data_IF_463934092157
#
_entry.id   IF_463934092157
#
_cell.length_a   1.000
_cell.length_b   1.000
_cell.length_c   1.000
_cell.angle_alpha   90.00
_cell.angle_beta   90.00
_cell.angle_gamma   90.00
#
_symmetry.space_group_name_H-M   'P 1'
#
loop_
_entity.id
_entity.type
_entity.pdbx_description
1 polymer ?
#
# COMPACT_ATOMS: atom_id res chain seq x y z
N UNK A 1 14.56 2.89 0.59
CA UNK A 1 13.89 2.00 -0.10
C UNK A 1 12.57 2.86 -1.01
N UNK A 2 11.75 2.35 0.12
CA UNK A 2 10.75 2.95 -0.28
C UNK A 2 10.31 4.52 -0.54
N UNK A 3 11.07 5.26 0.25
CA UNK A 3 10.93 6.66 -0.12
C UNK A 3 11.29 7.40 -1.60
N UNK A 4 12.38 6.67 -2.41
CA UNK A 4 12.48 6.07 -3.82
C UNK A 4 11.17 5.45 -4.33
N UNK A 5 11.08 4.60 -4.14
CA UNK A 5 9.54 4.15 -4.66
C UNK A 5 8.47 5.28 -4.61
N UNK A 6 8.26 5.98 -3.46
CA UNK A 6 7.14 6.85 -2.89
C UNK A 6 7.37 8.58 -4.46
N UNK A 7 8.69 8.90 -4.50
CA UNK A 7 8.88 9.66 -5.70
C UNK A 7 8.97 8.97 -7.16
N UNK A 8 9.27 8.02 -7.36
CA UNK A 8 9.37 7.38 -8.58
C UNK A 8 7.02 6.76 -8.96
N UNK A 9 6.84 6.79 -8.24
CA UNK A 9 5.40 6.48 -8.06
C UNK A 9 4.44 7.72 -8.71
N UNK A 10 5.20 9.07 -8.05
CA UNK A 10 4.33 10.49 -8.83
C UNK A 10 4.75 10.31 -10.57
N UNK A 11 6.41 10.04 -10.97
CA UNK A 11 6.91 9.85 -12.06
C UNK A 11 6.14 8.87 -13.06
N UNK A 12 5.80 7.54 -12.56
CA UNK A 12 4.94 6.75 -13.02
C UNK A 12 3.61 7.20 -13.47
N UNK A 13 2.61 7.67 -12.71
CA UNK A 13 1.82 8.37 -12.86
C UNK A 13 1.65 9.76 -13.66
N UNK A 14 2.51 10.37 -13.65
CA UNK A 14 2.50 11.45 -15.07
C UNK A 14 3.15 11.00 -16.01
N UNK A 15 3.91 9.46 -16.38
CA UNK A 15 3.94 9.25 -17.51
C UNK A 15 3.01 8.14 -18.10
N UNK A 16 1.99 7.46 -17.44
CA UNK A 16 1.18 6.42 -17.53
C UNK A 16 -0.34 6.97 -17.30
N UNK A 17 -0.67 7.97 -16.82
CA UNK A 17 -1.58 8.25 -16.43
C UNK A 17 -2.22 7.83 -15.07
N UNK A 18 -3.17 8.51 -14.25
CA UNK A 18 -3.76 8.10 -12.97
C UNK A 18 -4.12 6.54 -13.06
N UNK A 19 -5.35 6.21 -14.35
CA UNK A 19 -5.60 4.57 -14.17
C UNK A 19 -4.35 3.38 -14.30
N UNK A 20 -3.94 3.63 -15.39
CA UNK A 20 -2.56 2.79 -15.44
C UNK A 20 -1.36 3.01 -14.61
N UNK A 21 -1.27 3.63 -14.14
CA UNK A 21 -0.15 4.10 -13.09
C UNK A 21 -0.40 3.28 -11.74
N UNK A 22 -1.66 4.05 -11.05
CA UNK A 22 -2.01 3.14 -9.81
C UNK A 22 -1.92 1.67 -9.96
N UNK A 23 -3.15 1.52 -10.90
CA UNK A 23 -3.27 -0.39 -10.88
C UNK A 23 -2.17 -0.97 -11.33
N UNK A 24 -0.71 -0.72 -11.77
CA UNK A 24 0.39 -1.02 -11.80
C UNK A 24 1.13 -1.07 -11.00
N UNK A 25 0.95 -0.34 -10.16
CA UNK A 25 2.13 0.08 -8.89
C UNK A 25 1.43 -0.66 -7.99
N UNK A 26 -0.19 -0.31 -7.73
CA UNK A 26 -0.41 -1.28 -6.38
C UNK A 26 -0.71 -2.46 -6.42
N UNK A 27 -0.81 -3.01 -7.57
CA UNK A 27 -0.33 -4.83 -8.03
C UNK A 27 0.65 -4.87 -7.67
N UNK A 28 2.09 -4.15 -8.20
CA UNK A 28 3.27 -4.81 -8.23
C UNK A 28 3.31 -4.37 -6.58
N UNK A 29 3.20 -3.43 -5.53
CA UNK A 29 3.29 -3.31 -4.17
C UNK A 29 2.36 -4.58 -3.65
N UNK A 30 1.27 -4.82 -3.88
CA UNK A 30 0.74 -5.89 -3.38
C UNK A 30 1.55 -7.32 -3.32
N UNK A 31 1.43 -7.39 -4.87
CA UNK A 31 2.57 -9.11 -4.61
C UNK A 31 3.61 -8.99 -3.59
N UNK A 32 4.40 -7.87 -3.89
CA UNK A 32 5.74 -7.70 -3.01
C UNK A 32 6.33 -7.68 -2.31
N UNK A 33 4.96 -6.82 -1.56
CA UNK A 33 4.99 -6.11 -0.32
C UNK A 33 4.22 -7.39 0.52
N UNK A 34 3.37 -8.85 -0.22
CA UNK A 34 3.00 -9.95 0.66
C UNK A 34 3.57 -11.37 0.27
N UNK A 35 4.00 -10.79 -0.53
CA UNK A 35 4.85 -12.23 -0.50
C UNK A 35 6.93 -12.37 -0.87
N UNK A 36 7.43 -11.32 -0.99
CA UNK A 36 8.89 -10.78 -0.80
C UNK A 36 9.16 -11.44 0.06
N UNK A 37 9.05 -10.93 1.17
CA UNK A 37 9.65 -11.54 2.41
C UNK A 37 8.96 -13.06 2.58
N UNK A 38 8.44 -13.58 2.58
CA UNK A 38 8.23 -14.79 2.25
C UNK A 38 9.00 -16.10 1.65
N UNK A 39 8.87 -15.38 0.52
CA UNK A 39 10.10 -16.12 -0.77
C UNK A 39 11.74 -15.79 -0.34
N UNK A 40 12.22 -14.34 0.01
CA UNK A 40 13.03 -14.38 0.48
C UNK A 40 13.50 -15.26 1.44
N UNK A 41 13.03 -15.77 2.66
CA UNK A 41 13.03 -16.33 3.82
C UNK A 41 13.47 -17.68 3.09
N UNK A 42 12.86 -18.52 1.80
CA UNK A 42 13.32 -19.63 1.56
C UNK A 42 14.52 -19.83 0.53
N UNK A 43 15.83 -18.90 1.08
CA UNK A 43 16.66 -18.78 -0.38
C UNK A 43 17.76 -18.55 0.79
N UNK A 44 18.66 -19.85 0.98
CA UNK A 44 19.78 -19.70 1.47
C UNK A 44 20.82 -18.81 1.22
N UNK A 45 21.48 -18.24 3.03
CA UNK A 45 22.27 -16.82 3.10
C UNK A 45 21.17 -16.04 3.22
N UNK A 46 20.19 -15.88 2.33
CA UNK A 46 19.18 -14.82 2.76
C UNK A 46 18.58 -14.71 3.58
N UNK A 47 18.27 -16.01 3.60
CA UNK A 47 16.97 -16.51 4.96
C UNK A 47 17.85 -15.73 6.42
N UNK A 48 19.55 -15.79 6.57
CA UNK A 48 20.16 -15.53 7.59
C UNK A 48 20.39 -13.96 7.95
N UNK A 49 19.91 -13.32 7.14
CA UNK A 49 20.38 -11.30 6.96
C UNK A 49 18.97 -10.95 7.26
N UNK A 50 17.69 -11.56 7.27
CA UNK A 50 16.83 -11.45 7.21
C UNK A 50 15.64 -11.58 8.81
N UNK A 51 14.88 -10.79 9.37
CA UNK A 51 14.52 -11.19 10.90
C UNK A 51 13.37 -12.46 10.20
N UNK A 52 13.28 -13.62 11.33
CA UNK A 52 12.63 -14.41 11.17
C UNK A 52 10.90 -14.47 11.03
N UNK A 53 10.35 -15.38 10.05
CA UNK A 53 8.90 -15.17 10.54
C UNK A 53 8.15 -16.01 9.36
N UNK A 54 7.30 -16.08 9.17
CA UNK A 54 6.35 -16.79 8.05
C UNK A 54 7.22 -16.79 6.35
N UNK A 55 7.58 -17.95 6.58
CA UNK A 55 8.41 -18.41 5.20
C UNK A 55 7.34 -18.82 3.83
N UNK A 56 7.54 -18.75 2.89
CA UNK A 56 7.16 -19.26 1.41
C UNK A 56 6.25 -21.02 1.96
N UNK A 57 7.61 -21.62 1.81
CA UNK A 57 7.27 -22.82 2.35
C UNK A 57 5.91 -23.14 3.48
N UNK A 58 5.80 -21.92 4.23
CA UNK A 58 4.86 -22.59 5.39
C UNK A 58 3.68 -22.03 4.64
N UNK A 59 3.38 -20.98 3.93
CA UNK A 59 2.76 -20.70 3.09
C UNK A 59 1.88 -22.06 2.59
N UNK A 60 2.55 -22.52 1.63
CA UNK A 60 2.45 -23.92 0.73
C UNK A 60 2.30 -25.11 1.80
N UNK A 61 2.89 -25.46 3.00
CA UNK A 61 2.87 -26.57 3.96
C UNK A 61 1.61 -26.68 4.59
N UNK A 62 0.48 -25.93 4.52
CA UNK A 62 -0.40 -25.24 5.65
C UNK A 62 -1.74 -25.11 4.75
N UNK A 63 -2.74 -25.57 5.13
CA UNK A 63 -4.17 -25.18 4.70
C UNK A 63 -4.58 -23.96 4.79
N UNK A 64 -4.37 -23.61 5.71
CA UNK A 64 -4.58 -21.49 5.84
C UNK A 64 -3.69 -20.95 4.82
N UNK A 65 -2.28 -21.49 4.73
CA UNK A 65 -1.14 -20.78 4.15
C UNK A 65 -2.04 -20.76 2.48
N UNK A 66 -2.54 -22.01 1.97
CA UNK A 66 -2.83 -22.16 0.72
C UNK A 66 -3.73 -21.51 0.38
N UNK A 67 -4.98 -20.72 1.37
CA UNK A 67 -6.01 -20.55 1.14
C UNK A 67 -5.83 -18.47 0.81
N UNK A 68 -4.70 -18.20 1.85
CA UNK A 68 -4.28 -17.26 1.58
C UNK A 68 -3.59 -16.79 0.59
N UNK A 69 -2.75 -17.98 -0.02
CA UNK A 69 -2.68 -17.71 -1.75
C UNK A 69 -3.28 -17.64 -2.41
N UNK A 70 -4.53 -18.22 -2.34
CA UNK A 70 -5.89 -18.22 -3.46
C UNK A 70 -6.02 -16.76 -3.08
N UNK A 71 -6.28 -16.22 -2.06
CA UNK A 71 -6.67 -15.01 -1.79
C UNK A 71 -5.69 -13.73 -2.43
N UNK A 72 -4.45 -13.97 -2.31
CA UNK A 72 -3.58 -12.91 -2.78
C UNK A 72 -3.77 -13.28 -4.48
N UNK A 73 -3.69 -14.68 -4.99
CA UNK A 73 -3.87 -14.47 -6.80
C UNK A 73 -5.41 -13.95 -7.04
N UNK A 74 -6.21 -14.18 -6.28
CA UNK A 74 -7.49 -13.24 -6.80
C UNK A 74 -7.41 -12.12 -6.47
N UNK A 75 -6.78 -11.33 -5.32
CA UNK A 75 -6.59 -10.03 -5.03
C UNK A 75 -6.28 -9.49 -6.84
N UNK A 76 -4.92 -10.44 -7.13
CA UNK A 76 -4.42 -9.69 -8.21
C UNK A 76 -5.22 -9.86 -10.12
N UNK A 77 -6.00 -10.62 -9.68
CA UNK A 77 -6.99 -10.91 -10.67
C UNK A 77 -7.86 -10.22 -10.87
N UNK A 78 -8.23 -9.51 -9.47
CA UNK A 78 -8.82 -7.93 -9.69
C UNK A 78 -8.65 -6.85 -9.88
N UNK A 79 -7.10 -6.60 -9.25
CA UNK A 79 -6.39 -5.20 -9.95
C UNK A 79 -6.11 -5.32 -11.19
N UNK A 80 -5.68 -6.76 -12.16
CA UNK A 80 -5.46 -6.38 -13.20
C UNK A 80 -7.16 -6.55 -14.15
N UNK A 81 -7.81 -6.73 -13.38
CA UNK A 81 -9.63 -6.50 -14.08
C UNK A 81 -9.54 -4.70 -14.26
N UNK A 82 -9.72 -4.61 -13.06
CA UNK A 82 -9.92 -2.95 -12.54
C UNK A 82 -8.97 -2.18 -13.25
N UNK A 83 -7.54 -2.39 -13.65
CA UNK A 83 -6.60 -1.30 -13.95
C UNK A 83 -7.19 -1.49 -15.43
N UNK A 84 -7.38 -2.81 -15.84
CA UNK A 84 -7.80 -2.66 -17.50
C UNK A 84 -8.98 -2.03 -17.79
N UNK A 85 -10.24 -2.29 -16.92
CA UNK A 85 -11.12 -1.70 -17.07
C UNK A 85 -11.02 -0.20 -17.26
N UNK A 86 -10.14 0.46 -15.96
CA UNK A 86 -9.69 1.96 -16.30
C UNK A 86 -8.68 2.08 -16.91
N UNK A 87 -8.19 1.52 -18.33
CA UNK A 87 -7.25 2.04 -19.64
C UNK A 87 -8.86 1.83 -20.32
N UNK A 88 -9.42 1.04 -20.75
CA UNK A 88 -11.08 1.30 -21.40
C UNK A 88 -11.97 2.33 -21.23
N UNK A 89 -11.72 2.42 -19.63
CA UNK A 89 -12.76 3.88 -19.61
C UNK A 89 -12.13 5.36 -20.38
N UNK A 90 -10.81 5.08 -20.66
CA UNK A 90 -10.35 5.96 -20.82
C UNK A 90 -10.01 5.85 -22.39
N UNK A 91 -10.55 5.04 -22.71
CA UNK A 91 -10.56 4.86 -24.35
C UNK A 91 -12.10 5.13 -24.90
N UNK A 92 -13.07 4.91 -23.98
CA UNK A 92 -14.56 4.88 -24.41
C UNK A 92 -15.03 6.31 -23.89
N UNK A 93 -14.41 6.82 -23.06
CA UNK A 93 -14.24 8.36 -23.02
C UNK A 93 -13.79 9.40 -23.45
N UNK A 94 -12.76 8.90 -25.01
CA UNK A 94 -12.02 9.39 -25.92
C UNK A 94 -12.54 11.31 -26.52
N UNK A 95 -13.32 12.02 -25.58
CA UNK A 95 -13.54 12.62 -26.37
C UNK A 95 -13.62 13.94 -25.50
N UNK A 96 -13.22 13.59 -23.52
CA UNK A 96 -13.20 14.70 -22.57
C UNK A 96 -12.03 14.82 -22.05
N UNK A 97 -11.10 15.35 -22.98
CA UNK A 97 -9.32 15.91 -22.43
C UNK A 97 -9.43 16.64 -22.07
N UNK A 98 -9.40 17.64 -21.00
CA UNK A 98 -9.11 18.50 -20.15
C UNK A 98 -7.93 17.70 -19.63
N UNK A 99 -6.74 18.30 -19.91
CA UNK A 99 -5.03 17.58 -19.51
C UNK A 99 -4.95 16.32 -20.14
N UNK A 100 -5.12 15.94 -21.91
CA UNK A 100 -3.88 15.29 -22.29
C UNK A 100 -2.63 15.23 -21.44
N UNK A 101 -2.23 14.28 -20.75
CA UNK A 101 -0.85 14.36 -20.39
C UNK A 101 -0.20 14.44 -21.53
N UNK A 102 0.23 15.04 -22.15
CA UNK A 102 1.31 15.64 -23.11
C UNK A 102 2.59 14.92 -23.02
N UNK A 103 2.54 14.75 -21.81
CA UNK A 103 3.97 13.58 -21.37
C UNK A 103 3.97 12.37 -21.17
N UNK A 104 2.71 11.70 -21.79
CA UNK A 104 2.41 10.14 -21.53
C UNK A 104 3.21 9.12 -22.23
N UNK A 105 3.97 8.10 -21.81
CA UNK A 105 5.10 7.48 -22.25
C UNK A 105 4.89 6.12 -21.95
N UNK A 106 3.99 5.13 -23.05
CA UNK A 106 3.75 3.86 -22.19
C UNK A 106 5.23 2.82 -21.99
N UNK A 107 6.02 2.69 -22.61
CA UNK A 107 7.34 1.91 -21.99
C UNK A 107 8.24 2.53 -20.79
N UNK A 108 8.82 3.90 -21.14
CA UNK A 108 9.00 4.30 -19.86
C UNK A 108 8.11 4.44 -18.63
N UNK A 109 6.83 5.09 -18.70
CA UNK A 109 5.82 4.75 -17.85
C UNK A 109 5.89 3.45 -16.95
N UNK A 110 6.04 2.71 -17.78
CA UNK A 110 6.25 1.06 -17.47
C UNK A 110 7.01 0.52 -16.24
N UNK A 111 7.88 1.13 -17.23
CA UNK A 111 9.55 0.57 -16.29
C UNK A 111 9.42 1.14 -15.07
N UNK A 112 8.94 2.36 -14.92
CA UNK A 112 9.33 3.66 -13.91
C UNK A 112 8.20 2.73 -12.79
N UNK A 113 7.14 2.36 -13.35
CA UNK A 113 5.93 1.78 -11.65
C UNK A 113 6.72 0.77 -11.64
N UNK A 114 7.37 -0.22 -12.42
CA UNK A 114 7.97 -1.53 -12.06
C UNK A 114 8.55 -1.09 -10.74
N UNK A 115 10.04 -0.37 -11.15
CA UNK A 115 11.29 0.04 -10.15
C UNK A 115 10.22 0.75 -8.85
N UNK A 116 9.07 1.35 -9.19
CA UNK A 116 8.33 2.08 -7.89
C UNK A 116 7.45 0.93 -7.34
N UNK A 117 7.19 0.27 -7.73
CA UNK A 117 6.37 -0.93 -7.24
C UNK A 117 7.31 -1.63 -5.88
N UNK A 118 8.13 -2.35 -6.74
CA UNK A 118 8.90 -2.94 -5.86
C UNK A 118 10.22 -1.89 -4.83
N UNK A 119 10.23 -0.77 -5.20
CA UNK A 119 10.91 0.18 -4.53
C UNK A 119 9.71 0.48 -3.15
N UNK A 120 8.48 0.44 -3.36
CA UNK A 120 7.16 0.95 -2.71
C UNK A 120 6.84 -0.36 -1.57
N UNK A 121 7.04 -1.72 -2.00
CA UNK A 121 6.81 -3.00 -1.28
C UNK A 121 8.29 -2.78 0.29
N UNK A 122 8.93 -2.22 -0.30
CA UNK A 122 9.91 -2.37 1.22
C UNK A 122 9.35 -1.82 2.40
N UNK A 123 8.48 -0.79 2.03
CA UNK A 123 7.46 -0.64 3.33
C UNK A 123 7.17 -1.96 3.96
N UNK A 124 6.52 -2.37 3.47
CA UNK A 124 5.93 -3.70 4.55
C UNK A 124 6.89 -4.85 4.85
N UNK A 125 8.22 -4.73 4.07
CA UNK A 125 9.50 -5.16 4.43
C UNK A 125 9.83 -4.36 5.97
N UNK A 126 9.62 -3.05 5.92
CA UNK A 126 10.59 -2.23 7.17
C UNK A 126 9.31 -2.82 8.03
N UNK A 127 7.67 -2.95 7.97
CA UNK A 127 6.95 -3.37 9.23
C UNK A 127 7.36 -4.59 9.98
N UNK A 128 7.65 -5.44 8.88
CA UNK A 128 8.08 -6.83 9.46
C UNK A 128 9.01 -6.85 10.14
N UNK A 129 10.49 -6.55 9.71
CA UNK A 129 11.35 -6.19 10.44
C UNK A 129 11.23 -5.20 11.49
N UNK A 130 10.48 -4.65 11.38
CA UNK A 130 10.62 -3.76 12.74
C UNK A 130 9.86 -4.19 14.13
N UNK A 131 8.98 -5.50 13.89
CA UNK A 131 8.53 -6.38 14.91
C UNK A 131 8.82 -6.49 16.30
N UNK A 132 10.26 -6.10 16.48
CA UNK A 132 11.30 -6.45 17.54
C UNK A 132 10.80 -5.04 18.29
N UNK A 133 10.79 -4.09 17.68
CA UNK A 133 10.33 -2.65 18.53
C UNK A 133 9.32 -2.75 18.96
N UNK A 134 7.70 -3.34 18.12
CA UNK A 134 6.77 -3.42 18.86
C UNK A 134 6.84 -4.08 20.17
N UNK A 135 7.15 -5.31 20.20
CA UNK A 135 7.58 -5.90 21.15
C UNK A 135 8.10 -5.18 22.41
N UNK A 136 9.08 -4.38 22.01
CA UNK A 136 9.32 -3.84 23.30
C UNK A 136 8.46 -2.70 23.84
N UNK A 137 8.07 -1.90 22.72
CA UNK A 137 6.80 -0.38 22.96
C UNK A 137 5.72 -1.95 23.79
N UNK A 138 5.23 -2.69 23.37
CA UNK A 138 4.11 -3.65 23.92
C UNK A 138 4.59 -3.56 25.39
N UNK A 139 5.93 -4.20 25.75
CA UNK A 139 6.17 -4.07 26.67
C UNK A 139 6.50 -3.32 28.14
N UNK A 140 6.83 -2.24 27.68
CA UNK A 140 6.51 -0.95 28.05
C UNK A 140 5.23 -0.57 28.18
N UNK A 141 4.40 -0.21 27.01
CA UNK A 141 2.88 -0.04 27.59
C UNK A 141 2.34 -0.62 28.49
N UNK A 142 2.48 -2.05 28.50
CA UNK A 142 2.05 -3.01 29.99
C UNK A 142 2.65 -2.62 31.30
N UNK A 143 3.65 -2.40 31.43
CA UNK A 143 4.40 -1.94 32.65
C UNK A 143 4.03 -0.72 33.12
N UNK A 144 3.58 0.44 31.75
CA UNK A 144 3.10 1.51 32.42
C UNK A 144 1.19 1.46 32.44
N UNK A 145 0.94 0.78 32.26
CA UNK A 145 -0.61 0.39 32.14
C UNK A 145 -1.01 1.45 31.03
N UNK A 146 -0.75 1.66 29.69
CA UNK A 146 -1.51 2.30 28.92
C UNK A 146 -2.97 1.93 28.81
N UNK A 147 -3.29 3.27 28.64
CA UNK A 147 -5.15 2.49 27.69
C UNK A 147 -4.81 1.72 26.44
N UNK A 148 -5.82 0.86 25.74
CA UNK A 148 -6.15 0.41 24.63
C UNK A 148 -5.18 -1.10 25.08
N UNK A 149 -4.69 -1.91 26.09
CA UNK A 149 -4.03 -2.92 26.14
C UNK A 149 -5.24 -4.22 26.04
N UNK A 150 -5.04 -5.31 25.49
CA UNK A 150 -5.98 -6.23 25.41
C UNK A 150 -5.35 -7.76 25.83
N UNK A 151 -5.70 -8.34 27.03
CA UNK A 151 -4.98 -9.32 27.49
C UNK A 151 -5.70 -10.32 26.50
N UNK A 152 -5.05 -11.35 25.75
CA UNK A 152 -5.23 -12.30 24.76
C UNK A 152 -4.78 -13.97 25.70
N UNK A 153 -4.78 -14.96 24.79
CA UNK A 153 -4.39 -15.94 25.44
C UNK A 153 -3.24 -16.19 25.04
N UNK A 154 -2.38 -15.73 24.98
CA UNK A 154 -0.96 -15.72 24.42
C UNK A 154 -0.34 -14.01 24.70
N UNK A 155 -0.51 -13.58 25.70
CA UNK A 155 -0.70 -12.96 26.62
C UNK A 155 -0.98 -11.14 26.00
N UNK A 156 -0.08 -10.11 25.99
CA UNK A 156 -0.63 -9.00 25.87
C UNK A 156 -1.02 -8.42 24.46
N UNK A 157 -1.97 -7.55 23.95
CA UNK A 157 -1.53 -6.58 22.54
C UNK A 157 -1.32 -5.58 23.22
N UNK A 158 -0.56 -4.30 22.56
CA UNK A 158 -1.03 -2.60 22.46
C UNK A 158 -1.28 -2.22 20.89
N UNK A 159 -2.17 -2.40 21.17
CA UNK A 159 -3.09 -1.44 20.08
C UNK A 159 -2.21 -0.14 18.86
N UNK A 160 -1.36 0.09 19.82
CA UNK A 160 -0.16 1.43 18.98
C UNK A 160 0.91 1.09 19.21
N UNK A 161 1.36 -0.46 19.20
CA UNK A 161 2.53 -1.24 19.60
C UNK A 161 2.91 -0.75 17.81
N UNK A 162 2.70 -1.01 16.72
CA UNK A 162 3.05 -0.88 15.41
C UNK A 162 3.86 0.77 15.39
N UNK A 163 3.51 2.00 15.63
CA UNK A 163 3.39 3.17 15.58
C UNK A 163 4.73 3.50 15.61
N UNK A 164 5.82 2.97 16.39
CA UNK A 164 7.57 2.83 16.68
C UNK A 164 7.96 2.66 15.33
N UNK A 165 7.32 1.81 14.78
CA UNK A 165 7.80 1.21 13.39
C UNK A 165 7.83 1.92 12.30
N UNK A 166 6.45 2.68 12.33
CA UNK A 166 5.90 3.33 11.29
C UNK A 166 6.80 5.00 11.49
N UNK A 167 7.03 5.34 12.36
CA UNK A 167 8.17 6.71 12.77
C UNK A 167 9.13 6.52 12.19
N UNK A 168 10.22 5.39 12.06
CA UNK A 168 11.67 4.75 12.01
C UNK A 168 11.31 5.21 9.92
N UNK A 169 10.45 4.29 9.47
CA UNK A 169 10.09 3.80 8.16
C UNK A 169 9.56 5.23 7.78
N UNK A 170 9.00 6.13 7.88
CA UNK A 170 8.53 7.59 7.38
C UNK A 170 9.72 8.38 7.46
N UNK A 171 10.44 8.38 8.43
CA UNK A 171 11.64 9.55 7.38
C UNK A 171 12.91 8.98 7.24
N UNK A 172 12.82 7.62 6.68
CA UNK A 172 12.78 7.30 4.94
C UNK A 172 12.86 8.33 4.54
N UNK A 173 11.20 7.97 3.81
CA UNK A 173 10.67 8.96 2.65
C UNK A 173 10.65 9.96 3.24
N UNK A 174 10.70 10.64 4.38
CA UNK A 174 10.80 12.18 4.73
C UNK A 174 12.12 12.68 3.87
N UNK A 175 13.21 11.78 4.42
CA UNK A 175 14.40 12.25 4.00
C UNK A 175 15.05 12.14 2.52
N UNK A 176 14.01 10.97 1.64
CA UNK A 176 14.03 11.09 0.55
C UNK A 176 13.60 12.00 -0.51
N UNK A 177 12.26 12.40 0.11
CA UNK A 177 11.20 13.64 -0.52
C UNK A 177 12.06 14.72 -0.28
N UNK A 178 12.70 15.34 0.84
CA UNK A 178 13.21 16.67 1.76
C UNK A 178 14.59 16.74 0.45
N UNK A 179 15.29 15.75 0.31
CA UNK A 179 16.76 15.99 -0.37
C UNK A 179 16.31 16.17 -2.06
N UNK A 180 15.43 15.48 -2.10
CA UNK A 180 14.97 15.88 -3.75
C UNK A 180 13.82 16.83 -4.27
N UNK A 181 13.36 17.12 -3.36
CA UNK A 181 12.19 18.76 -3.35
C UNK A 181 12.98 19.61 -3.28
N UNK A 182 14.05 19.83 -2.06
CA UNK A 182 14.75 20.99 -2.00
C UNK A 182 15.77 20.74 -2.88
N UNK A 183 16.25 20.11 -3.80
CA UNK A 183 17.25 19.98 -4.68
C UNK A 183 16.47 20.25 -6.02
N UNK A 184 15.30 20.38 -6.32
CA UNK A 184 14.46 20.63 -7.23
C UNK A 184 14.23 22.34 -7.11
N UNK A 185 13.89 22.68 -5.72
CA UNK A 185 13.71 24.39 -5.58
C UNK A 185 14.53 24.75 -5.53
N UNK A 186 15.53 24.48 -5.47
CA UNK A 186 17.32 25.48 -5.65
C UNK A 186 17.36 25.37 -7.46
N UNK A 187 17.64 24.01 -8.18
CA UNK A 187 17.51 24.14 -9.36
C UNK A 187 16.36 24.50 -10.35
N UNK A 188 15.17 24.92 -9.47
CA UNK A 188 13.98 25.88 -9.99
C UNK A 188 14.13 27.24 -9.81
N UNK A 189 14.87 27.43 -8.65
CA UNK A 189 14.62 28.68 -8.60
C UNK A 189 13.14 29.27 -7.83
N UNK A 190 12.39 28.17 -7.17
CA UNK A 190 11.16 28.60 -6.54
C UNK A 190 11.02 28.62 -5.19
N UNK A 191 12.69 28.94 -4.50
CA UNK A 191 12.07 29.25 -3.08
C UNK A 191 11.17 30.43 -2.32
N UNK A 192 10.93 31.49 -3.25
CA UNK A 192 10.50 32.33 -2.96
C UNK A 192 8.96 31.94 -3.07
N UNK A 193 8.70 31.00 -3.64
CA UNK A 193 6.99 30.65 -3.95
C UNK A 193 6.62 30.60 -2.36
N UNK A 194 7.28 30.10 -1.19
CA UNK A 194 6.92 29.74 -0.45
C UNK A 194 6.48 31.17 0.62
N UNK A 195 7.38 32.54 0.37
CA UNK A 195 6.75 33.59 0.89
C UNK A 195 6.26 34.25 0.06
N UNK A 196 5.33 33.96 -1.10
CA UNK A 196 5.06 34.80 -2.23
C UNK A 196 3.57 35.38 -1.26
N UNK A 197 3.07 36.13 -0.54
CA UNK A 197 2.13 36.77 0.10
C UNK A 197 0.97 37.16 -1.00
N UNK A 198 1.42 37.11 -2.17
CA UNK A 198 0.42 37.14 -3.50
C UNK A 198 -0.56 35.69 -3.64
N UNK A 199 -0.16 35.26 -3.10
CA UNK A 199 -0.41 33.45 -2.99
C UNK A 199 -1.47 33.10 -1.73
N UNK A 200 -2.42 32.22 -1.81
CA UNK A 200 -2.85 32.12 -0.11
C UNK A 200 -2.14 31.16 0.47
N UNK A 201 -1.77 31.83 0.79
CA UNK A 201 -0.54 31.03 1.54
C UNK A 201 -0.79 29.65 2.70
N UNK A 202 -1.88 30.41 3.99
CA UNK A 202 -2.23 29.38 4.96
C UNK A 202 -2.92 28.58 4.64
N UNK A 203 -3.57 28.28 3.16
CA UNK A 203 -4.61 27.36 2.54
C UNK A 203 -3.74 26.60 2.09
N UNK A 204 -2.74 26.96 1.32
CA UNK A 204 -1.53 25.82 0.34
C UNK A 204 -1.16 25.42 1.80
N UNK A 205 -0.49 25.61 2.74
CA UNK A 205 -0.13 24.90 3.74
C UNK A 205 -0.79 23.78 4.84
N UNK A 206 -2.26 24.63 4.65
CA UNK A 206 -3.06 24.02 5.30
C UNK A 206 -3.78 22.57 4.16
N UNK A 207 -3.77 22.29 3.38
CA UNK A 207 -4.19 21.44 2.62
C UNK A 207 -2.81 20.70 2.26
N UNK A 208 -1.69 20.91 2.27
CA UNK A 208 -0.76 20.22 2.31
C UNK A 208 -0.88 19.45 3.56
N UNK A 209 -0.81 19.85 4.37
CA UNK A 209 -0.95 19.51 6.08
C UNK A 209 -2.01 18.05 5.93
N UNK A 210 -3.13 18.66 5.71
CA UNK A 210 -4.26 17.85 5.68
C UNK A 210 -4.23 17.00 4.80
N UNK A 211 -3.56 16.85 3.29
CA UNK A 211 -3.42 15.82 2.57
C UNK A 211 -2.21 14.73 3.08
N UNK A 212 -0.92 15.32 3.91
CA UNK A 212 -0.18 14.65 4.39
C UNK A 212 -0.53 13.64 5.70
N UNK A 213 -1.26 14.04 6.51
CA UNK A 213 -1.98 13.76 7.10
C UNK A 213 -2.76 12.66 7.39
N UNK A 214 -4.12 12.84 6.13
CA UNK A 214 -5.03 12.45 5.94
C UNK A 214 -4.31 10.47 5.34
N UNK A 215 -3.37 10.96 4.43
CA UNK A 215 -2.32 10.18 4.00
C UNK A 215 -1.59 9.16 4.93
N UNK A 216 -1.31 9.86 6.01
CA UNK A 216 -0.57 8.82 7.10
C UNK A 216 -1.62 8.21 7.93
N UNK A 217 -2.62 8.87 8.13
CA UNK A 217 -3.36 8.18 8.88
C UNK A 217 -4.07 6.74 8.22
N UNK A 218 -4.05 6.28 7.63
CA UNK A 218 -4.09 5.23 6.30
C UNK A 218 -3.42 4.16 7.32
N UNK A 219 -1.91 4.46 7.46
CA UNK A 219 -0.91 3.59 8.07
C UNK A 219 -1.10 3.61 10.01
N UNK A 220 -1.96 4.28 10.32
CA UNK A 220 -2.27 4.64 11.77
C UNK A 220 -3.47 3.54 11.70
N UNK A 221 -4.74 3.46 11.51
CA UNK A 221 -5.56 2.32 10.56
C UNK A 221 -5.14 1.12 10.38
N UNK A 222 -4.03 0.91 9.27
CA UNK A 222 -3.07 -0.19 8.95
C UNK A 222 -2.99 -1.17 10.43
N UNK A 223 -1.82 -0.52 11.24
CA UNK A 223 -1.28 -0.39 12.17
C UNK A 223 -2.20 -1.13 13.61
N UNK A 224 -3.30 -0.52 13.66
CA UNK A 224 -4.21 -0.90 14.78
C UNK A 224 -5.02 -2.19 14.27
N UNK A 225 -4.93 -1.93 12.43
CA UNK A 225 -5.45 -3.53 12.17
C UNK A 225 -4.77 -4.56 12.79
N UNK A 226 -3.68 -4.71 11.81
CA UNK A 226 -2.18 -5.66 12.07
C UNK A 226 -2.06 -6.24 13.07
N UNK A 227 -2.10 -5.11 14.24
CA UNK A 227 -2.06 -5.98 15.85
C UNK A 227 -3.28 -7.01 15.94
N UNK A 228 -4.06 -6.71 15.76
CA UNK A 228 -5.68 -7.48 15.76
C UNK A 228 -5.19 -8.82 15.38
N UNK A 229 -5.03 -8.47 13.69
CA UNK A 229 -5.27 -9.48 12.76
C UNK A 229 -3.66 -10.60 12.84
N UNK A 230 -2.66 -9.96 13.09
CA UNK A 230 -1.32 -10.59 13.19
C UNK A 230 -0.83 -11.23 11.54
N UNK A 231 0.21 -11.26 11.39
CA UNK A 231 0.73 -11.78 10.16
C UNK A 231 1.10 -11.09 8.93
N UNK A 232 1.90 -9.85 9.29
CA UNK A 232 2.35 -8.75 7.92
C UNK A 232 1.73 -9.07 6.56
N UNK A 233 2.03 -10.54 6.10
CA UNK A 233 1.77 -10.93 4.84
C UNK A 233 0.09 -10.61 4.48
N UNK A 234 -0.27 -10.98 4.85
CA UNK A 234 -2.20 -10.75 4.46
C UNK A 234 -2.17 -9.48 5.39
N UNK A 235 -2.03 -9.03 5.70
CA UNK A 235 -2.13 -7.33 6.87
C UNK A 235 -1.82 -6.42 5.59
N UNK A 236 -1.22 -7.11 4.93
CA UNK A 236 -0.72 -5.83 3.54
C UNK A 236 -1.66 -6.20 2.69
N UNK A 237 -1.91 -7.23 2.22
CA UNK A 237 -2.22 -7.41 1.03
C UNK A 237 -4.16 -7.20 0.96
N UNK A 238 -4.58 -6.85 2.15
CA UNK A 238 -5.58 -6.47 2.85
C UNK A 238 -6.03 -5.14 2.94
N UNK A 239 -4.44 -4.51 3.62
CA UNK A 239 -4.59 -2.92 3.08
C UNK A 239 -4.58 -2.57 1.69
N UNK A 240 -4.02 -3.14 0.80
CA UNK A 240 -4.07 -3.04 -0.43
C UNK A 240 -5.61 -2.90 -0.61
N UNK A 241 -6.25 -4.28 -0.70
CA UNK A 241 -7.24 -4.35 -1.04
C UNK A 241 -8.53 -3.16 -0.84
N UNK A 242 -8.30 -2.87 0.47
CA UNK A 242 -9.18 -1.75 0.85
C UNK A 242 -9.05 -0.31 0.46
N UNK A 243 -7.70 -0.54 -0.26
CA UNK A 243 -7.11 1.42 -0.86
C UNK A 243 -7.90 1.61 -2.07
N UNK A 244 -7.80 0.25 -2.53
CA UNK A 244 -8.24 0.01 -4.25
C UNK A 244 -10.02 -0.36 -4.12
N UNK A 245 -10.41 -0.67 -2.98
CA UNK A 245 -11.99 -0.86 -2.74
C UNK A 245 -12.69 0.71 -2.70
N UNK A 246 -11.98 1.62 -1.64
CA UNK A 246 -12.53 2.38 -1.36
C UNK A 246 -12.06 3.35 -2.58
N UNK A 247 -10.70 3.74 -3.10
CA UNK A 247 -10.88 4.44 -4.34
C UNK A 247 -11.49 4.31 -5.91
N UNK A 248 -12.33 2.58 -6.09
CA UNK A 248 -13.41 2.50 -6.88
C UNK A 248 -14.88 2.79 -6.34
N UNK A 249 -15.23 2.73 -5.10
CA UNK A 249 -16.65 3.50 -4.44
C UNK A 249 -16.71 4.74 -4.69
N UNK A 250 -15.01 5.67 -4.41
CA UNK A 250 -15.35 6.98 -4.82
C UNK A 250 -15.68 6.85 -6.12
N UNK A 251 -15.00 6.34 -6.82
CA UNK A 251 -14.94 6.44 -8.33
C UNK A 251 -16.70 6.22 -9.15
N UNK A 252 -17.24 5.40 -8.43
CA UNK A 252 -18.41 5.32 -8.46
C UNK A 252 -19.77 6.64 -8.10
N UNK A 253 -19.32 6.41 -6.35
CA UNK A 253 -20.14 7.91 -5.80
C UNK A 253 -19.51 9.21 -7.11
N UNK A 254 -18.78 9.50 -7.81
CA UNK A 254 -18.34 10.49 -7.83
C UNK A 254 -18.95 10.19 -10.16
N UNK A 255 -19.28 8.98 -10.28
CA UNK A 255 -20.00 9.02 -11.59
C UNK A 255 -19.26 8.54 -12.59
N UNK A 256 -17.80 8.47 -12.46
CA UNK A 256 -16.80 8.32 -12.78
C UNK A 256 -16.77 7.31 -14.32
N UNK A 257 -17.83 6.24 -13.76
CA UNK A 257 -17.79 5.31 -15.30
C UNK A 257 -18.98 5.43 -16.25
N UNK A 258 -19.95 6.57 -16.08
CA UNK A 258 -20.85 7.25 -16.81
C UNK A 258 -20.07 7.23 -18.52
N UNK A 259 -21.14 6.80 -19.07
CA UNK A 259 -20.51 6.93 -20.69
C UNK A 259 -19.64 5.72 -21.49
N UNK A 260 -19.03 4.92 -20.02
CA UNK A 260 -18.33 3.66 -20.58
C UNK A 260 -19.57 2.37 -21.63
N UNK A 261 -18.32 2.09 -22.00
CA UNK A 261 -19.49 0.59 -23.19
C UNK A 261 -19.56 -0.23 -21.79
N UNK A 262 -20.64 -0.88 -21.87
CA UNK A 262 -21.25 -2.29 -21.37
C UNK A 262 -20.07 -3.10 -20.66
N UNK A 263 -19.21 -3.42 -21.52
CA UNK A 263 -18.28 -4.53 -21.40
C UNK A 263 -16.98 -4.01 -20.05
N UNK A 264 -16.79 -2.29 -20.49
CA UNK A 264 -15.44 -2.03 -19.69
C UNK A 264 -16.54 -1.11 -18.54
N UNK A 265 -18.01 -1.40 -18.33
CA UNK A 265 -18.55 -1.09 -16.87
C UNK A 265 -18.53 -2.94 -16.51
N UNK A 266 -19.05 -3.92 -16.89
CA UNK A 266 -18.84 -5.10 -16.24
C UNK A 266 -17.47 -5.08 -15.83
N UNK A 267 -16.14 -5.24 -16.61
CA UNK A 267 -15.17 -5.38 -16.47
C UNK A 267 -14.71 -4.89 -15.25
N UNK A 268 -15.07 -3.63 -14.44
CA UNK A 268 -14.76 -3.40 -12.99
C UNK A 268 -15.72 -3.55 -12.26
N UNK A 269 -16.79 -3.74 -12.20
CA UNK A 269 -17.64 -4.51 -11.52
C UNK A 269 -17.02 -6.64 -11.24
N UNK A 270 -16.66 -6.63 -11.61
CA UNK A 270 -15.94 -8.13 -11.51
C UNK A 270 -14.75 -7.87 -10.71
N UNK A 271 -13.90 -6.98 -11.74
CA UNK A 271 -12.41 -6.42 -10.78
C UNK A 271 -13.02 -6.36 -9.25
N UNK A 272 -13.65 -5.26 -8.71
CA UNK A 272 -14.33 -4.82 -7.71
C UNK A 272 -14.55 -6.15 -6.73
N UNK A 273 -15.55 -7.08 -7.30
CA UNK A 273 -15.76 -8.30 -6.81
C UNK A 273 -15.06 -9.15 -6.54
N UNK A 274 -13.92 -9.49 -7.60
CA UNK A 274 -12.57 -10.36 -7.31
C UNK A 274 -12.00 -9.94 -5.69
N UNK A 275 -12.05 -8.74 -6.12
CA UNK A 275 -10.81 -7.95 -4.61
C UNK A 275 -11.52 -8.27 -3.68
N UNK A 276 -12.84 -8.14 -3.64
CA UNK A 276 -13.99 -8.16 -2.08
C UNK A 276 -13.98 -9.51 -2.05
N UNK A 277 -14.05 -10.78 -2.73
CA UNK A 277 -13.79 -12.09 -2.61
C UNK A 277 -12.77 -12.58 -1.89
N UNK A 278 -11.77 -11.70 -2.76
CA UNK A 278 -10.26 -12.12 -2.16
C UNK A 278 -9.65 -11.64 -0.76
N UNK A 279 -10.19 -10.38 -0.40
CA UNK A 279 -11.17 -9.82 0.97
C UNK A 279 -11.43 -10.91 2.15
N UNK A 280 -12.93 -11.61 1.79
CA UNK A 280 -13.54 -12.88 2.41
C UNK A 280 -12.76 -13.59 2.85
N UNK A 281 -12.21 -14.09 1.66
CA UNK A 281 -11.24 -15.64 1.52
C UNK A 281 -10.30 -15.45 2.76
N UNK A 282 -9.43 -14.79 2.76
CA UNK A 282 -7.97 -14.34 3.18
C UNK A 282 -8.21 -14.02 4.90
N UNK A 283 -9.62 -13.37 4.92
CA UNK A 283 -10.27 -13.48 6.35
C UNK A 283 -10.75 -14.49 7.35
N UNK A 284 -11.82 -15.18 6.46
CA UNK A 284 -12.05 -16.65 6.39
C UNK A 284 -10.86 -17.32 6.84
N UNK A 285 -9.68 -17.13 5.92
CA UNK A 285 -8.76 -18.54 6.16
C UNK A 285 -8.27 -18.33 7.91
N UNK A 286 -8.04 -16.45 7.68
CA UNK A 286 -6.97 -16.30 9.44
C UNK A 286 -8.30 -16.64 10.67
N UNK A 287 -9.39 -16.79 10.51
CA UNK A 287 -10.40 -17.01 11.33
C UNK A 287 -10.09 -18.41 11.89
N UNK A 288 -10.14 -19.29 10.50
CA UNK A 288 -10.33 -20.51 10.70
C UNK A 288 -8.86 -21.34 11.31
N UNK A 289 -8.44 -20.58 10.86
CA UNK A 289 -6.67 -21.19 11.01
C UNK A 289 -5.57 -20.34 11.90
N UNK A 290 -6.15 -19.67 13.22
CA UNK A 290 -5.49 -18.96 14.01
C UNK A 290 -4.07 -19.19 13.92
N UNK A 291 -3.52 -20.58 13.62
CA UNK A 291 -1.55 -20.57 13.64
C UNK A 291 -1.29 -19.42 12.32
N UNK A 292 -1.72 -19.39 11.59
CA UNK A 292 -1.16 -18.49 10.44
C UNK A 292 -0.76 -17.45 11.45
N UNK A 293 -1.91 -16.50 12.20
CA UNK A 293 -1.24 -15.81 13.35
C UNK A 293 0.29 -15.82 14.24
N UNK A 294 0.19 -17.07 14.66
CA UNK A 294 1.51 -16.78 15.57
C UNK A 294 2.58 -17.50 14.74
N UNK A 295 2.36 -17.46 13.45
CA UNK A 295 3.87 -17.58 12.44
C UNK A 295 4.18 -16.00 12.27
N UNK A 296 3.65 -15.18 12.64
CA UNK A 296 4.15 -13.92 11.90
C UNK A 296 4.06 -12.95 12.87
#
# INVERSE_FOLDING_TARGET
>A
LWGIGGLTYGLAIRYLGMSLGNSVLLGITSVVGSLGLPILRNIPGIAEIIPDGLSFTDLISTTGGRIVLLGILILLVGIILSGTAGIRKDHDLGKNKEGVNSEFKLSKGLLIAIVSGILSAFFSFGIDAGKEMSSIARSMAVEQHYPFITETGAGFKYLFENNIIFFVILWGGLTTNLIWTSALIFKNKTGGDFIDKKTPLLNNYLFCALAGTTWFLQFFFYGMGETKIGNGASSWTLHMATIILTANLWGFYRKEWKGVSKNTYNMIIFGVGAILLSVIIIGIAKWLYPELNALG
#
